data_IF_122953872447
#
_entry.id   IF_122953872447
#
_cell.length_a   1.000
_cell.length_b   1.000
_cell.length_c   1.000
_cell.angle_alpha   90.00
_cell.angle_beta   90.00
_cell.angle_gamma   90.00
#
_symmetry.space_group_name_H-M   'P 1'
#
loop_
_entity.id
_entity.type
_entity.pdbx_description
1 polymer ?
#
# COMPACT_ATOMS: atom_id res chain seq x y z
N UNK A 1 10.90 -30.13 5.62
CA UNK A 1 10.14 -28.47 5.50
C UNK A 1 9.77 -28.55 4.61
N UNK A 2 8.44 -27.80 4.65
CA UNK A 2 7.89 -27.71 2.83
C UNK A 2 8.19 -26.19 2.79
N UNK A 3 8.83 -26.57 1.54
CA UNK A 3 8.57 -24.97 0.78
C UNK A 3 7.70 -25.16 -0.52
N UNK A 4 6.84 -26.03 -0.39
CA UNK A 4 5.23 -25.51 -1.26
C UNK A 4 4.27 -24.62 -0.70
N UNK A 5 4.40 -24.17 0.46
CA UNK A 5 3.43 -23.56 1.01
C UNK A 5 4.00 -21.65 0.88
N UNK A 6 4.49 -21.32 0.15
CA UNK A 6 5.68 -20.37 0.00
C UNK A 6 5.15 -19.42 -1.17
N UNK A 7 4.83 -20.20 -2.62
CA UNK A 7 4.28 -19.49 -3.24
C UNK A 7 2.63 -20.06 -3.88
N UNK A 8 2.04 -20.29 -2.72
CA UNK A 8 0.62 -20.13 -2.97
C UNK A 8 0.13 -18.76 -3.64
N UNK A 9 -0.36 -18.71 -4.56
CA UNK A 9 -1.27 -17.29 -4.72
C UNK A 9 -2.25 -16.60 -4.02
N UNK A 10 -2.47 -15.37 -3.45
CA UNK A 10 -2.98 -15.36 -2.14
C UNK A 10 -4.49 -15.46 -3.11
N UNK A 11 -5.55 -15.98 -2.31
CA UNK A 11 -7.17 -15.73 -2.97
C UNK A 11 -7.49 -14.31 -2.82
N UNK A 12 -8.53 -13.75 -3.89
CA UNK A 12 -9.08 -12.74 -3.84
C UNK A 12 -9.14 -11.85 -2.76
N UNK A 13 -10.28 -12.75 -1.88
CA UNK A 13 -10.73 -12.18 -0.52
C UNK A 13 -9.38 -11.61 0.15
N UNK A 14 -7.81 -12.60 -0.07
CA UNK A 14 -7.16 -12.01 0.88
C UNK A 14 -6.34 -10.89 0.34
N UNK A 15 -6.04 -11.14 -0.70
CA UNK A 15 -5.59 -10.14 -1.72
C UNK A 15 -6.18 -8.71 -1.45
N UNK A 16 -7.91 -8.50 -1.31
CA UNK A 16 -8.81 -7.45 -1.22
C UNK A 16 -8.21 -7.02 -0.09
N UNK A 17 -8.33 -7.62 1.11
CA UNK A 17 -8.23 -7.79 2.33
C UNK A 17 -6.89 -6.93 2.57
N UNK A 18 -5.94 -7.24 1.83
CA UNK A 18 -4.77 -6.70 2.22
C UNK A 18 -4.22 -5.28 1.35
N UNK A 19 -4.80 -4.97 0.43
CA UNK A 19 -4.87 -4.04 -0.51
C UNK A 19 -5.20 -3.05 0.39
N UNK A 20 -6.65 -3.53 1.11
CA UNK A 20 -7.20 -2.38 1.68
C UNK A 20 -6.81 -1.92 3.36
N UNK A 21 -5.80 -2.60 3.98
CA UNK A 21 -5.09 -2.81 5.39
C UNK A 21 -3.67 -1.90 4.88
N UNK A 22 -3.08 -2.24 3.37
CA UNK A 22 -1.85 -0.95 3.44
C UNK A 22 -2.68 0.06 2.70
N UNK A 23 -3.38 0.27 2.51
CA UNK A 23 -4.13 1.69 1.98
C UNK A 23 -4.77 2.64 3.09
N UNK A 24 -5.39 2.03 3.90
CA UNK A 24 -5.45 2.06 5.24
C UNK A 24 -4.98 2.64 6.08
N UNK A 25 -3.68 2.00 5.98
CA UNK A 25 -2.65 2.85 7.21
C UNK A 25 -1.67 3.56 6.63
N UNK A 26 -1.52 3.58 5.10
CA UNK A 26 -0.84 5.03 4.16
C UNK A 26 -2.00 6.47 4.62
N UNK A 27 -3.24 5.90 4.19
CA UNK A 27 -4.12 7.27 4.32
C UNK A 27 -3.80 7.77 6.09
N UNK A 28 -4.27 6.52 7.01
CA UNK A 28 -4.77 6.73 8.54
C UNK A 28 -2.85 7.37 9.03
N UNK A 29 -2.04 7.58 8.31
CA UNK A 29 -0.81 8.12 8.58
C UNK A 29 -0.36 9.12 7.87
N UNK A 30 -1.43 10.01 7.11
CA UNK A 30 -1.07 10.97 6.14
C UNK A 30 -0.31 10.70 5.02
N UNK A 31 0.47 9.60 4.92
CA UNK A 31 1.45 9.25 3.70
C UNK A 31 1.18 9.04 2.51
N UNK A 32 0.04 9.54 1.51
CA UNK A 32 -0.96 9.60 0.59
C UNK A 32 0.59 9.79 -0.71
N UNK A 33 0.54 10.92 -0.76
CA UNK A 33 1.68 11.41 -1.39
C UNK A 33 2.88 11.31 -1.88
N UNK A 34 3.93 10.58 -0.37
CA UNK A 34 4.98 9.61 -0.57
C UNK A 34 4.95 8.45 -1.17
N UNK A 35 3.47 7.65 -0.45
CA UNK A 35 3.50 6.05 -0.97
C UNK A 35 2.90 6.24 -2.49
N UNK A 36 2.48 6.75 -2.64
CA UNK A 36 2.08 7.29 -4.61
C UNK A 36 3.36 7.51 -4.95
N UNK A 37 3.81 8.33 -4.51
CA UNK A 37 5.79 8.71 -5.53
C UNK A 37 6.30 7.53 -5.99
N UNK A 38 6.62 6.95 -4.68
CA UNK A 38 6.99 5.62 -4.27
C UNK A 38 6.68 4.78 -5.25
N UNK A 39 5.19 4.27 -5.02
CA UNK A 39 4.96 3.07 -6.07
C UNK A 39 4.56 3.52 -7.72
N UNK A 40 4.74 4.65 -8.27
CA UNK A 40 4.67 5.57 -9.69
C UNK A 40 6.32 5.18 -9.60
N UNK A 41 7.10 5.17 -9.39
CA UNK A 41 8.68 5.32 -9.47
C UNK A 41 9.02 3.58 -10.16
N UNK A 42 8.30 3.04 -8.84
CA UNK A 42 8.08 1.26 -9.28
C UNK A 42 7.32 1.17 -10.19
N UNK A 43 6.43 1.73 -10.85
CA UNK A 43 5.67 1.22 -12.17
C UNK A 43 5.97 0.22 -13.04
N UNK A 44 7.44 0.63 -13.53
CA UNK A 44 7.79 0.27 -14.85
C UNK A 44 8.93 -0.76 -14.41
N UNK A 45 9.03 -0.65 -13.03
CA UNK A 45 10.51 -1.58 -12.26
C UNK A 45 9.86 -2.49 -11.85
N UNK A 46 8.95 -3.14 -12.13
CA UNK A 46 8.35 -5.02 -11.62
C UNK A 46 9.36 -6.09 -12.04
N UNK A 47 10.69 -5.89 -13.04
CA UNK A 47 11.66 -6.25 -13.80
C UNK A 47 12.65 -6.37 -12.77
N UNK A 48 13.23 -5.09 -12.27
CA UNK A 48 14.24 -4.75 -11.20
C UNK A 48 14.25 -4.74 -9.71
N UNK A 49 13.40 -5.20 -9.12
CA UNK A 49 12.77 -5.57 -8.27
C UNK A 49 13.74 -5.68 -6.72
N UNK A 50 14.81 -6.67 -7.50
CA UNK A 50 16.08 -7.27 -6.60
C UNK A 50 16.19 -6.13 -5.74
N UNK A 51 16.86 -4.90 -6.26
CA UNK A 51 17.86 -3.99 -5.33
C UNK A 51 16.88 -2.81 -4.99
N UNK A 52 15.39 -2.49 -4.64
CA UNK A 52 14.82 -1.92 -4.39
C UNK A 52 14.46 -1.81 -2.52
N UNK A 53 14.85 -2.45 -1.64
CA UNK A 53 14.95 -2.59 -0.28
C UNK A 53 16.04 -1.61 0.02
N UNK A 54 16.93 -1.00 -0.45
CA UNK A 54 17.85 -0.51 0.30
C UNK A 54 17.40 1.60 0.74
N UNK A 55 16.52 1.71 -0.59
CA UNK A 55 15.63 2.73 -0.26
C UNK A 55 14.34 2.99 0.99
N UNK A 56 13.72 1.97 1.37
CA UNK A 56 11.92 2.06 2.14
C UNK A 56 12.74 1.56 3.03
N UNK A 57 13.89 1.12 3.62
CA UNK A 57 14.22 0.46 4.83
C UNK A 57 14.30 1.56 6.28
N UNK A 58 13.65 3.08 6.37
CA UNK A 58 13.73 3.60 7.04
C UNK A 58 12.65 4.07 7.81
N UNK A 59 11.15 3.84 6.31
CA UNK A 59 9.89 4.26 6.34
C UNK A 59 9.38 2.77 7.03
N UNK A 60 9.81 1.71 6.67
CA UNK A 60 9.01 0.04 6.95
C UNK A 60 9.83 -0.36 8.36
N UNK A 61 10.77 0.22 8.88
CA UNK A 61 11.27 -0.15 10.41
C UNK A 61 10.06 -0.08 11.78
N UNK A 62 9.26 0.60 11.38
CA UNK A 62 8.01 0.54 12.55
C UNK A 62 6.96 -0.12 12.01
N UNK A 63 6.85 -0.48 10.83
CA UNK A 63 5.82 -1.77 10.52
C UNK A 63 6.12 -2.65 10.15
N UNK A 64 7.08 -3.10 10.28
CA UNK A 64 7.47 -4.81 9.39
C UNK A 64 7.96 -5.72 10.61
N UNK A 65 6.55 -6.18 11.38
CA UNK A 65 6.58 -7.36 11.62
C UNK A 65 7.21 -8.80 10.13
N UNK A 66 7.75 -9.23 10.34
CA UNK A 66 8.33 -10.35 9.35
C UNK A 66 7.37 -10.35 8.42
N UNK A 67 6.45 -11.58 8.67
CA UNK A 67 5.17 -12.19 7.60
C UNK A 67 4.34 -11.07 6.94
N UNK A 68 4.65 -9.62 7.59
CA UNK A 68 3.52 -8.97 6.77
C UNK A 68 4.76 -8.17 5.59
N UNK A 69 5.59 -8.10 6.14
CA UNK A 69 6.46 -8.05 4.31
C UNK A 69 6.38 -9.18 3.07
N UNK A 70 6.52 -9.91 3.91
CA UNK A 70 6.11 -11.38 2.85
C UNK A 70 5.18 -11.33 1.71
N UNK A 71 4.12 -11.43 2.59
CA UNK A 71 2.72 -10.93 2.04
C UNK A 71 2.74 -9.80 0.96
N UNK A 72 3.09 -8.90 1.24
CA UNK A 72 3.37 -7.91 0.94
C UNK A 72 3.94 -7.10 -0.38
N UNK A 73 5.12 -8.76 -0.24
CA UNK A 73 6.28 -8.50 -1.39
C UNK A 73 5.51 -9.36 -3.02
N UNK A 74 4.44 -9.87 -2.05
CA UNK A 74 3.74 -11.44 -3.06
C UNK A 74 2.40 -10.50 -4.01
N UNK A 75 1.73 -9.79 -3.36
CA UNK A 75 0.89 -8.94 -3.55
C UNK A 75 1.40 -7.84 -4.67
N UNK A 76 3.19 -6.91 -4.61
CA UNK A 76 3.32 -6.19 -5.23
C UNK A 76 4.10 -7.02 -6.73
N UNK A 77 3.82 -7.99 -6.71
CA UNK A 77 4.66 -9.05 -7.98
C UNK A 77 3.63 -9.35 -9.08
N UNK A 78 2.47 -8.88 -8.65
CA UNK A 78 1.19 -9.55 -9.31
C UNK A 78 1.01 -8.50 -10.52
N UNK A 79 1.17 -8.52 -11.63
CA UNK A 79 1.22 -7.18 -12.83
C UNK A 79 -0.34 -6.41 -12.93
N UNK A 80 -0.49 -4.78 -12.56
CA UNK A 80 -1.17 -4.34 -12.08
C UNK A 80 -1.59 -4.37 -10.70
N UNK A 81 -1.59 -4.88 -9.73
CA UNK A 81 -2.15 -5.03 -8.65
C UNK A 81 -1.37 -3.26 -7.99
N UNK A 82 0.22 -2.71 -8.28
CA UNK A 82 0.06 -1.87 -7.97
C UNK A 82 -0.49 -0.31 -8.60
N UNK A 83 -1.22 -0.73 -9.38
CA UNK A 83 -1.85 0.63 -9.87
C UNK A 83 -3.64 0.50 -9.24
N UNK A 84 -3.92 -0.81 -8.92
CA UNK A 84 -5.03 -1.09 -7.89
C UNK A 84 -4.53 -0.27 -6.71
N UNK A 85 -3.68 -0.79 -5.60
CA UNK A 85 -2.98 -0.42 -4.84
C UNK A 85 -2.74 1.44 -4.94
N UNK A 86 -2.64 1.59 -5.60
CA UNK A 86 -2.25 3.49 -6.19
C UNK A 86 -3.85 4.12 -5.70
N UNK A 87 -4.51 3.85 -6.67
CA UNK A 87 -6.03 4.61 -6.29
C UNK A 87 -7.13 4.05 -5.34
N UNK A 88 -6.26 2.95 -4.86
CA UNK A 88 -7.16 2.81 -3.13
C UNK A 88 -6.87 3.89 -2.82
N UNK A 89 -5.34 4.11 -2.33
CA UNK A 89 -4.62 4.82 -1.86
C UNK A 89 -5.77 6.45 -1.76
N UNK A 90 -5.62 6.77 -3.23
CA UNK A 90 -6.58 8.27 -3.89
C UNK A 90 -7.79 8.34 -3.28
N UNK A 91 -8.39 7.01 -3.30
CA UNK A 91 -9.96 6.74 -2.99
C UNK A 91 -10.26 7.45 -1.94
N UNK A 92 -9.30 6.69 -0.92
CA UNK A 92 -9.26 6.75 0.66
C UNK A 92 -9.17 8.05 1.21
N UNK A 93 -7.73 8.22 0.17
CA UNK A 93 -7.48 9.54 0.67
C UNK A 93 -8.24 10.75 1.19
N UNK A 94 -9.27 11.15 -0.59
CA UNK A 94 -9.94 11.72 -0.69
C UNK A 94 -11.34 11.53 -0.41
N UNK A 95 -11.68 10.42 0.37
CA UNK A 95 -13.22 9.89 1.07
C UNK A 95 -13.02 10.57 2.71
N UNK A 96 -11.46 10.60 2.85
CA UNK A 96 -11.21 11.15 4.62
C UNK A 96 -11.24 12.83 4.27
N UNK A 97 -10.78 13.59 3.24
CA UNK A 97 -10.46 14.79 3.21
C UNK A 97 -12.08 15.39 3.08
N UNK A 98 -13.38 14.90 1.91
CA UNK A 98 -14.49 15.62 2.19
C UNK A 98 -15.12 15.18 3.49
N UNK A 99 -14.68 13.93 3.89
CA UNK A 99 -15.76 13.46 5.76
C UNK A 99 -15.15 15.38 6.41
N UNK A 100 -13.37 15.21 6.27
CA UNK A 100 -13.15 16.13 7.18
C UNK A 100 -13.93 18.10 6.76
N UNK A 101 -14.11 17.65 5.60
CA UNK A 101 -14.92 19.40 4.86
C UNK A 101 -16.44 19.10 5.45
N UNK A 102 -16.79 18.28 5.14
CA UNK A 102 -18.27 17.98 5.58
C UNK A 102 -18.63 18.31 7.48
N UNK A 103 -17.43 18.29 7.98
CA UNK A 103 -17.55 18.19 9.16
C UNK A 103 -17.16 19.45 9.79
N UNK A 104 -16.63 20.42 9.01
CA UNK A 104 -16.06 21.76 9.71
C UNK A 104 -17.24 22.40 9.51
N UNK A 105 -17.82 23.11 10.18
CA UNK A 105 -18.69 24.02 10.44
C UNK A 105 -18.53 25.65 9.57
N UNK A 106 -19.03 25.86 8.38
CA UNK A 106 -19.47 26.92 7.96
C UNK A 106 -19.14 28.10 9.04
N UNK A 107 -18.03 29.12 8.64
CA UNK A 107 -17.70 30.21 9.13
C UNK A 107 -18.34 30.38 10.30
N UNK A 108 -18.02 30.54 11.45
CA UNK A 108 -18.08 31.62 13.04
C UNK A 108 -17.53 32.91 12.54
N UNK A 109 -18.15 34.14 11.18
CA UNK A 109 -17.54 35.34 11.43
C UNK A 109 -19.00 36.03 12.51
#
# INVERSE_FOLDING_TARGET
MSLALWDEPLSDEEREALLDRIAGAVVGRGLEAPAVMALEIHRPFSFLASQGLIVFGPLLGPLAGIERMQNASRLLREPGVVEVLIRRIEDMAQARDERRQKTSPAGGG
#
